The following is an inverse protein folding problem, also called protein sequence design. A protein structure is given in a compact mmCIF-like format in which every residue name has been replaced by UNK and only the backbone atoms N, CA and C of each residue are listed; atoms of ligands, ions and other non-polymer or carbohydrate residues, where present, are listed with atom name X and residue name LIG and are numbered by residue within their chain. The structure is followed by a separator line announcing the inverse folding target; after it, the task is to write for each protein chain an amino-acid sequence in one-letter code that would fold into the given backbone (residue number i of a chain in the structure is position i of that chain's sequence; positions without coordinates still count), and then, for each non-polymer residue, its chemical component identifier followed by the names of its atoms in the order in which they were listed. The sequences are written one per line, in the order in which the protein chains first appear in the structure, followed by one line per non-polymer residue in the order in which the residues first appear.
data_IF_172138097828
#
_entry.id   IF_172138097828
#
_cell.length_a   1.000
_cell.length_b   1.000
_cell.length_c   1.000
_cell.angle_alpha   90.00
_cell.angle_beta   90.00
_cell.angle_gamma   90.00
#
_symmetry.space_group_name_H-M   'P 1'
#
loop_
_entity.id
_entity.type
_entity.pdbx_description
1 polymer ?
#
# COMPACT_ATOMS: atom_id res chain seq x y z
N UNK A 1 35.12 46.73 -26.96
CA UNK A 1 34.87 47.47 -25.48
C UNK A 1 34.30 46.47 -24.79
N UNK A 2 35.17 45.61 -24.13
CA UNK A 2 35.82 45.78 -22.47
C UNK A 2 34.99 46.26 -21.51
N UNK A 3 34.80 45.06 -20.51
CA UNK A 3 35.98 43.94 -20.35
C UNK A 3 35.44 43.05 -19.07
N UNK A 4 36.00 41.74 -19.35
CA UNK A 4 35.65 40.40 -18.59
C UNK A 4 37.16 41.19 -17.00
N UNK A 5 36.90 41.05 -15.47
CA UNK A 5 37.26 39.71 -15.41
C UNK A 5 36.68 38.83 -13.75
N UNK A 6 37.01 37.46 -14.00
CA UNK A 6 37.31 36.33 -12.34
C UNK A 6 38.76 36.70 -12.14
N UNK A 7 39.15 36.79 -10.48
CA UNK A 7 39.36 35.71 -10.49
C UNK A 7 38.82 35.42 -8.60
N UNK A 8 39.16 34.32 -8.11
CA UNK A 8 39.15 34.27 -6.59
C UNK A 8 38.83 32.51 -5.67
N UNK A 9 39.49 32.57 -4.94
CA UNK A 9 38.96 31.31 -3.81
C UNK A 9 39.49 31.71 -2.74
N UNK A 10 38.71 31.51 -1.61
CA UNK A 10 39.70 31.14 0.05
C UNK A 10 38.46 32.09 0.98
N UNK A 11 37.81 31.51 1.88
CA UNK A 11 38.00 30.62 3.40
C UNK A 11 37.24 31.03 4.10
N UNK A 12 37.21 29.46 4.68
CA UNK A 12 36.54 29.03 5.72
C UNK A 12 36.69 30.08 7.35
N UNK A 13 35.89 29.95 8.11
CA UNK A 13 36.00 28.96 9.63
C UNK A 13 34.27 28.68 10.18
N UNK A 14 34.21 27.67 10.62
CA UNK A 14 33.28 27.14 11.71
C UNK A 14 31.84 27.42 11.99
N UNK A 15 31.03 26.24 12.52
CA UNK A 15 31.39 25.12 13.63
C UNK A 15 29.96 24.84 14.18
N UNK A 16 29.60 23.45 13.80
CA UNK A 16 29.25 22.38 14.63
C UNK A 16 29.32 21.34 14.25
N UNK A 17 29.08 20.38 15.73
CA UNK A 17 29.97 19.16 16.39
C UNK A 17 29.37 17.80 15.68
N UNK A 18 29.88 16.75 15.39
CA UNK A 18 29.98 15.73 15.31
C UNK A 18 28.87 14.63 16.23
N UNK A 19 28.41 13.29 16.47
CA UNK A 19 28.90 12.50 15.78
C UNK A 19 27.57 11.41 15.34
N UNK A 20 27.69 10.25 14.49
CA UNK A 20 27.59 8.99 14.23
C UNK A 20 28.64 8.52 13.25
N UNK A 21 29.79 7.95 13.44
CA UNK A 21 30.58 7.03 12.51
C UNK A 21 31.08 5.52 12.64
N UNK A 22 30.92 4.75 11.65
CA UNK A 22 31.53 3.59 11.53
C UNK A 22 31.55 3.24 9.75
N UNK A 23 32.68 3.47 9.42
CA UNK A 23 33.59 3.32 8.06
C UNK A 23 33.85 1.64 8.14
N UNK A 24 33.07 0.97 7.31
CA UNK A 24 33.77 -0.02 6.91
C UNK A 24 34.12 -0.41 5.51
N UNK A 25 35.23 -0.98 5.19
CA UNK A 25 35.51 -1.35 4.17
C UNK A 25 34.94 -2.34 2.95
N UNK A 26 34.71 -2.03 2.29
CA UNK A 26 34.40 -3.81 1.23
C UNK A 26 34.85 -4.64 1.21
N UNK A 27 35.35 -5.90 1.57
CA UNK A 27 36.64 -6.72 0.68
C UNK A 27 35.68 -7.05 -0.84
N UNK A 28 36.26 -7.54 -1.83
CA UNK A 28 36.18 -7.69 -3.36
C UNK A 28 35.93 -9.22 -3.50
N UNK A 29 34.73 -9.55 -4.47
CA UNK A 29 34.40 -10.74 -4.35
C UNK A 29 35.17 -11.67 -5.34
N UNK A 30 35.82 -12.44 -4.39
CA UNK A 30 36.79 -13.86 -4.96
C UNK A 30 35.83 -15.00 -5.31
N UNK A 31 36.16 -15.69 -6.42
CA UNK A 31 35.67 -16.71 -7.01
C UNK A 31 35.61 -17.96 -6.92
N UNK A 32 35.03 -18.87 -6.15
CA UNK A 32 34.90 -20.21 -6.04
C UNK A 32 35.58 -21.02 -5.41
N UNK A 33 34.36 -22.06 -4.70
CA UNK A 33 35.25 -23.33 -4.36
C UNK A 33 33.69 -24.06 -3.68
N UNK A 34 34.05 -25.57 -4.53
CA UNK A 34 33.09 -26.67 -3.95
C UNK A 34 32.38 -26.77 -2.45
N UNK A 35 31.82 -27.32 -2.27
CA UNK A 35 31.07 -27.88 -1.24
C UNK A 35 31.54 -29.35 -1.27
N UNK A 36 32.27 -30.34 -0.60
CA UNK A 36 32.16 -31.36 -0.31
C UNK A 36 31.56 -31.64 1.12
N UNK A 37 30.38 -32.49 0.85
CA UNK A 37 29.63 -32.94 2.11
C UNK A 37 30.13 -34.27 2.31
N UNK A 38 31.21 -34.53 4.61
CA UNK A 38 31.05 -36.11 4.06
C UNK A 38 30.60 -36.29 5.71
N UNK A 39 29.99 -37.26 5.64
CA UNK A 39 28.77 -37.86 7.05
C UNK A 39 29.53 -39.02 7.61
N UNK A 40 29.68 -38.50 9.38
CA UNK A 40 30.58 -38.94 10.16
C UNK A 40 29.29 -39.15 11.03
N UNK A 41 28.68 -40.14 11.16
CA UNK A 41 28.04 -41.40 12.00
C UNK A 41 29.03 -41.51 13.41
N UNK A 42 28.59 -41.45 14.66
CA UNK A 42 28.93 -42.50 15.67
C UNK A 42 28.08 -42.23 16.96
N UNK A 43 28.31 -43.88 17.45
CA UNK A 43 27.19 -44.45 18.24
C UNK A 43 27.46 -44.26 19.51
N UNK A 44 26.49 -44.47 20.67
CA UNK A 44 26.42 -44.28 21.95
C UNK A 44 27.43 -44.92 23.26
N UNK A 45 27.54 -44.51 24.04
CA UNK A 45 27.63 -44.57 25.55
C UNK A 45 28.08 -43.54 26.51
N UNK A 46 28.45 -43.53 27.54
CA UNK A 46 27.15 -43.89 28.28
C UNK A 46 27.66 -43.49 30.04
N UNK A 47 26.50 -43.09 31.28
CA UNK A 47 26.88 -43.19 32.54
C UNK A 47 27.80 -42.03 33.09
N UNK A 48 26.99 -41.51 34.56
CA UNK A 48 27.62 -40.50 35.59
C UNK A 48 27.16 -39.41 35.74
N UNK A 49 26.02 -39.88 36.68
CA UNK A 49 25.39 -39.13 37.72
C UNK A 49 26.19 -38.15 38.83
N UNK A 50 25.75 -36.98 39.14
CA UNK A 50 26.46 -36.13 40.25
C UNK A 50 25.66 -35.30 40.61
N UNK A 51 24.85 -35.04 41.59
CA UNK A 51 23.41 -33.79 41.87
C UNK A 51 24.66 -32.75 42.40
N UNK A 52 23.98 -31.36 42.05
CA UNK A 52 24.19 -30.17 42.32
C UNK A 52 23.00 -29.30 42.55
N UNK A 53 22.88 -28.83 43.52
CA UNK A 53 21.31 -27.67 43.34
C UNK A 53 21.85 -26.51 42.49
N UNK A 54 20.25 -26.55 41.53
CA UNK A 54 20.34 -25.53 40.34
C UNK A 54 19.80 -24.17 41.10
N UNK A 55 19.65 -23.16 41.02
CA UNK A 55 19.74 -21.79 41.33
C UNK A 55 18.32 -21.44 41.17
N UNK A 56 17.43 -21.09 42.24
CA UNK A 56 15.78 -20.89 42.10
C UNK A 56 15.76 -19.76 41.00
N UNK A 57 15.58 -19.59 39.94
CA UNK A 57 15.28 -17.95 38.88
C UNK A 57 13.97 -17.81 39.86
N UNK A 58 13.94 -16.57 40.43
CA UNK A 58 12.67 -16.28 40.20
C UNK A 58 11.86 -15.52 39.09
N UNK A 59 10.61 -15.26 38.72
CA UNK A 59 9.76 -15.34 37.90
C UNK A 59 9.48 -14.31 37.54
N UNK A 60 10.15 -13.53 36.87
CA UNK A 60 10.11 -12.03 36.37
C UNK A 60 8.90 -12.43 35.05
N UNK A 61 7.99 -12.04 35.31
CA UNK A 61 7.01 -12.30 34.53
C UNK A 61 7.27 -11.65 33.23
N UNK A 62 6.69 -11.82 32.46
CA UNK A 62 5.87 -10.99 30.90
C UNK A 62 4.88 -10.32 31.06
N UNK A 63 4.78 -9.31 30.54
CA UNK A 63 3.89 -8.01 30.42
C UNK A 63 2.43 -8.38 31.48
N UNK A 64 2.12 -7.51 32.17
CA UNK A 64 1.10 -8.24 33.61
C UNK A 64 -0.34 -7.88 32.23
N UNK A 65 -1.41 -8.65 32.78
CA UNK A 65 -2.84 -8.85 32.08
C UNK A 65 -2.81 -7.18 32.50
N UNK A 66 -2.41 -6.60 33.46
CA UNK A 66 -2.67 -4.98 33.78
C UNK A 66 -2.42 -4.19 32.25
N UNK A 67 -0.84 -4.59 31.89
CA UNK A 67 -0.30 -3.66 30.92
C UNK A 67 -1.24 -4.17 29.77
N UNK A 68 -1.44 -5.10 29.10
CA UNK A 68 -2.06 -6.08 27.79
C UNK A 68 -3.80 -4.99 27.81
N UNK A 69 -4.00 -4.85 28.78
CA UNK A 69 -5.40 -4.02 29.00
C UNK A 69 -5.32 -2.65 28.91
N UNK A 70 -4.08 -2.13 29.61
CA UNK A 70 -4.18 -0.79 29.07
C UNK A 70 -3.78 -0.47 27.96
N UNK A 71 -2.95 -1.29 26.65
CA UNK A 71 -2.88 -1.06 25.26
C UNK A 71 -4.12 -1.04 24.41
N UNK A 72 -5.53 -1.94 25.29
CA UNK A 72 -6.03 -2.37 24.56
C UNK A 72 -7.25 -1.23 24.36
N UNK A 73 -7.23 -0.65 25.99
CA UNK A 73 -8.19 0.46 26.10
C UNK A 73 -7.60 2.22 25.05
N UNK A 74 -6.39 1.62 24.07
CA UNK A 74 -6.17 2.90 23.46
C UNK A 74 -6.58 2.97 21.81
N UNK A 75 -7.18 1.67 21.65
CA UNK A 75 -7.69 1.56 20.27
C UNK A 75 -9.03 1.87 19.87
N UNK A 76 -9.46 2.66 18.62
CA UNK A 76 -10.61 3.00 18.67
C UNK A 76 -11.73 1.66 18.23
N UNK A 77 -12.54 1.74 18.16
CA UNK A 77 -13.55 0.28 17.53
C UNK A 77 -13.45 -0.31 16.34
N UNK A 78 -13.09 0.84 15.37
CA UNK A 78 -12.72 0.49 14.10
C UNK A 78 -11.81 2.28 13.68
N UNK A 79 -10.81 2.18 12.89
CA UNK A 79 -10.24 3.50 12.26
C UNK A 79 -10.75 4.20 11.19
N UNK A 80 -11.61 3.62 10.96
CA UNK A 80 -12.68 4.55 10.30
C UNK A 80 -13.10 6.16 10.70
N UNK A 81 -13.04 6.71 9.21
CA UNK A 81 -13.37 8.11 9.41
C UNK A 81 -14.54 8.21 9.40
N UNK A 82 -15.68 9.28 9.93
CA UNK A 82 -17.20 8.70 10.56
C UNK A 82 -17.29 10.15 10.16
N UNK A 83 -18.87 10.71 9.43
CA UNK A 83 -19.62 11.98 9.73
C UNK A 83 -19.50 12.50 11.06
N UNK A 84 -18.76 13.82 10.90
CA UNK A 84 -18.54 14.42 11.97
C UNK A 84 -17.43 14.62 12.51
N UNK A 85 -16.40 13.52 12.25
CA UNK A 85 -14.75 13.35 12.44
C UNK A 85 -14.35 14.99 11.16
N UNK A 86 -13.30 15.26 11.55
CA UNK A 86 -12.53 16.33 11.39
C UNK A 86 -11.88 15.94 9.22
N UNK A 87 -12.28 16.74 8.40
CA UNK A 87 -12.16 16.46 7.01
C UNK A 87 -11.01 16.64 6.83
N UNK A 88 -9.81 17.05 7.45
CA UNK A 88 -8.71 17.04 6.82
C UNK A 88 -8.89 17.85 5.51
N UNK A 89 -8.30 17.54 4.49
CA UNK A 89 -8.15 18.15 2.60
C UNK A 89 -9.32 17.43 2.21
N UNK A 90 -10.04 16.15 2.89
CA UNK A 90 -10.86 15.69 2.07
C UNK A 90 -12.35 16.49 1.44
N UNK A 91 -12.54 16.57 0.35
CA UNK A 91 -13.77 17.01 -0.45
C UNK A 91 -14.57 15.45 -0.69
N UNK A 92 -16.25 15.90 -0.65
CA UNK A 92 -17.02 14.90 -0.88
C UNK A 92 -17.59 15.28 -2.15
N UNK A 93 -18.00 13.90 -2.98
CA UNK A 93 -19.22 14.05 -4.22
C UNK A 93 -19.76 12.57 -3.74
N UNK A 94 -21.23 13.30 -3.94
CA UNK A 94 -21.95 12.37 -3.77
C UNK A 94 -22.66 12.07 -5.18
N UNK A 95 -22.10 10.90 -5.51
CA UNK A 95 -22.29 10.23 -7.51
C UNK A 95 -23.24 9.52 -7.37
N UNK A 96 -24.32 9.57 -6.83
CA UNK A 96 -25.64 8.53 -6.83
C UNK A 96 -25.63 7.17 -6.81
N UNK A 97 -26.63 6.37 -7.67
CA UNK A 97 -26.48 5.00 -7.26
C UNK A 97 -25.25 4.46 -8.14
N UNK A 98 -25.07 2.88 -7.12
CA UNK A 98 -23.82 2.06 -8.10
C UNK A 98 -24.75 1.01 -8.36
N UNK A 99 -24.83 0.46 -9.61
CA UNK A 99 -25.06 -1.36 -10.18
C UNK A 99 -23.44 -1.79 -9.81
N UNK A 100 -23.61 -3.04 -8.98
CA UNK A 100 -22.53 -3.93 -9.26
C UNK A 100 -22.40 -4.79 -10.08
N UNK A 101 -20.85 -5.53 -10.69
CA UNK A 101 -20.51 -6.36 -11.28
C UNK A 101 -21.05 -7.68 -10.52
N UNK A 102 -20.75 -7.87 -9.44
CA UNK A 102 -21.14 -9.07 -8.73
C UNK A 102 -22.63 -8.96 -8.23
N UNK A 103 -23.61 -8.34 -9.08
CA UNK A 103 -25.20 -7.91 -8.58
C UNK A 103 -24.96 -7.35 -7.60
N UNK A 104 -26.51 -6.51 -7.29
CA UNK A 104 -26.63 -5.45 -6.52
C UNK A 104 -26.52 -4.23 -6.74
N UNK A 105 -26.70 -3.06 -5.84
CA UNK A 105 -26.42 -1.88 -5.80
C UNK A 105 -26.13 -1.24 -4.50
N UNK A 106 -25.40 0.10 -4.66
CA UNK A 106 -24.92 0.74 -3.40
C UNK A 106 -26.62 1.55 -3.77
N UNK A 107 -27.20 2.18 -3.06
CA UNK A 107 -28.13 3.42 -3.58
C UNK A 107 -27.54 4.59 -3.28
N UNK A 108 -26.63 4.64 -2.49
CA UNK A 108 -26.42 6.46 -2.51
C UNK A 108 -24.60 6.09 -2.13
N UNK A 109 -24.19 6.49 -3.18
CA UNK A 109 -22.15 6.31 -3.04
C UNK A 109 -21.71 7.73 -2.93
N UNK A 110 -20.95 8.22 -1.65
CA UNK A 110 -20.44 9.55 -1.15
C UNK A 110 -18.83 9.24 -1.92
N UNK A 111 -17.97 9.49 -2.74
CA UNK A 111 -16.41 10.17 -3.12
C UNK A 111 -15.62 10.92 -1.78
N UNK A 112 -14.90 10.31 -1.30
CA UNK A 112 -13.78 11.35 -0.43
C UNK A 112 -12.95 11.03 -1.48
N UNK A 113 -12.36 12.62 -1.77
CA UNK A 113 -11.25 12.77 -3.12
C UNK A 113 -10.32 13.77 -2.28
N UNK A 114 -9.04 14.13 -2.55
CA UNK A 114 -8.37 15.33 -2.36
C UNK A 114 -7.85 15.65 -3.89
N UNK A 115 -7.33 17.26 -4.00
CA UNK A 115 -6.55 17.56 -4.93
C UNK A 115 -6.19 18.47 -5.11
N UNK A 116 -5.30 18.67 -6.00
CA UNK A 116 -4.12 19.62 -6.21
C UNK A 116 -3.82 20.05 -7.87
N UNK A 117 -3.44 21.33 -7.53
CA UNK A 117 -3.37 22.30 -8.93
C UNK A 117 -4.59 22.93 -9.12
N UNK A 118 -4.64 23.44 -10.59
CA UNK A 118 -6.14 23.40 -11.28
C UNK A 118 -6.78 22.93 -12.86
N UNK A 119 -7.71 22.86 -12.67
CA UNK A 119 -8.28 22.25 -13.65
C UNK A 119 -8.17 23.55 -14.67
N UNK A 120 -7.92 22.88 -16.03
CA UNK A 120 -8.16 23.88 -17.09
C UNK A 120 -9.32 24.24 -18.14
N UNK A 121 -9.97 25.24 -18.56
CA UNK A 121 -11.07 25.35 -19.44
C UNK A 121 -11.19 23.86 -20.28
N UNK A 122 -10.33 24.00 -20.76
CA UNK A 122 -10.62 22.28 -21.92
C UNK A 122 -10.64 21.33 -21.15
N UNK A 123 -10.72 20.95 -19.72
CA UNK A 123 -10.55 19.82 -18.71
C UNK A 123 -9.46 18.58 -19.36
N UNK A 124 -8.08 18.76 -19.53
CA UNK A 124 -7.73 17.67 -20.23
C UNK A 124 -5.86 17.78 -19.28
N UNK A 125 -6.12 18.77 -18.37
CA UNK A 125 -4.53 19.15 -17.87
C UNK A 125 -4.89 17.44 -16.67
N UNK A 126 -5.84 16.91 -16.49
CA UNK A 126 -5.95 15.85 -15.05
C UNK A 126 -5.16 15.00 -14.86
N UNK A 127 -4.99 15.01 -13.58
CA UNK A 127 -3.86 13.29 -13.36
C UNK A 127 -4.78 12.46 -12.23
N UNK A 128 -4.26 11.11 -12.68
CA UNK A 128 -5.67 10.73 -11.36
C UNK A 128 -4.64 9.30 -10.23
N UNK A 129 -4.89 9.81 -9.34
CA UNK A 129 -3.76 8.73 -8.13
C UNK A 129 -4.86 8.15 -7.59
N UNK A 130 -4.29 6.98 -7.79
CA UNK A 130 -4.99 5.64 -6.93
C UNK A 130 -4.11 5.04 -6.40
N UNK A 131 -4.83 5.13 -4.60
CA UNK A 131 -3.60 4.50 -3.78
C UNK A 131 -3.91 2.91 -3.54
N UNK A 132 -3.04 2.10 -2.83
CA UNK A 132 -3.07 0.74 -2.70
C UNK A 132 -4.14 0.42 -1.52
N UNK A 133 -4.24 -0.89 -1.39
CA UNK A 133 -5.14 -1.27 -0.15
C UNK A 133 -5.47 -0.60 0.95
N UNK A 134 -4.01 -0.31 1.84
CA UNK A 134 -4.25 0.54 3.22
C UNK A 134 -3.91 1.89 3.13
N UNK A 135 -3.97 2.62 1.88
CA UNK A 135 -3.87 4.05 1.09
C UNK A 135 -5.45 4.27 1.69
N UNK A 136 -5.60 5.84 1.07
CA UNK A 136 -6.49 6.59 1.04
C UNK A 136 -6.05 8.04 0.17
N UNK A 137 -7.15 9.04 -0.22
CA UNK A 137 -6.84 10.08 -0.51
C UNK A 137 -6.08 11.03 -0.45
N UNK A 138 -5.18 10.79 0.53
CA UNK A 138 -4.37 11.80 1.28
C UNK A 138 -2.80 11.95 1.02
N UNK A 139 -2.26 11.63 -0.80
CA UNK A 139 -1.29 11.67 -1.47
C UNK A 139 -0.08 12.66 -0.76
N UNK A 140 -0.38 14.35 -0.36
CA UNK A 140 0.38 15.00 0.19
C UNK A 140 -0.25 15.49 1.46
N UNK A 141 0.43 15.75 2.05
CA UNK A 141 0.40 16.51 3.36
C UNK A 141 1.44 16.13 4.52
N UNK A 142 0.94 16.90 5.49
CA UNK A 142 1.41 16.88 7.10
C UNK A 142 0.19 15.48 8.06
N UNK A 143 0.37 14.70 8.88
CA UNK A 143 -0.14 14.25 9.96
C UNK A 143 -1.13 15.21 10.68
N UNK A 144 -2.36 15.23 10.63
CA UNK A 144 -2.55 16.43 11.22
C UNK A 144 -4.19 15.80 11.55
N UNK A 145 -5.37 17.03 11.68
CA UNK A 145 -6.23 16.67 11.82
C UNK A 145 -7.42 16.63 10.92
N UNK A 146 -7.61 15.07 10.94
CA UNK A 146 -8.82 14.78 10.19
C UNK A 146 -7.72 13.44 9.20
N UNK A 147 -6.11 13.41 9.37
CA UNK A 147 -5.08 12.89 8.77
C UNK A 147 -4.34 11.78 9.61
N UNK A 148 -4.66 10.45 9.81
CA UNK A 148 -3.78 10.12 10.89
C UNK A 148 -2.38 9.57 10.49
N UNK A 149 -2.42 9.74 9.14
CA UNK A 149 -0.92 9.66 8.48
C UNK A 149 -0.77 10.71 7.57
N UNK A 150 0.95 11.02 7.14
CA UNK A 150 1.32 11.84 6.26
C UNK A 150 0.67 11.57 5.19
N UNK A 151 1.29 12.59 3.81
CA UNK A 151 0.59 11.63 2.52
C UNK A 151 1.52 10.84 2.22
N UNK A 152 1.07 9.70 2.10
CA UNK A 152 1.35 8.42 0.91
C UNK A 152 2.46 8.54 0.11
N UNK A 153 2.50 9.78 -0.58
CA UNK A 153 3.53 9.95 -1.86
C UNK A 153 4.09 11.26 -2.57
N UNK A 154 4.46 11.77 -1.26
CA UNK A 154 4.20 13.31 -1.03
C UNK A 154 6.03 13.79 -1.47
N UNK A 155 6.67 13.12 -2.01
CA UNK A 155 7.81 13.24 -2.63
C UNK A 155 7.29 13.33 -4.69
N UNK A 156 6.09 12.39 -4.80
CA UNK A 156 6.06 12.38 -6.38
C UNK A 156 4.81 13.51 -6.89
N UNK A 157 3.99 14.48 -6.08
CA UNK A 157 2.85 15.00 -6.14
C UNK A 157 3.24 16.53 -5.63
N UNK A 158 3.30 17.73 -6.27
CA UNK A 158 3.42 18.86 -5.93
C UNK A 158 4.39 19.85 -7.03
N UNK A 159 4.32 21.44 -6.31
CA UNK A 159 5.23 22.55 -7.23
C UNK A 159 6.52 21.68 -7.72
N UNK A 160 6.56 21.53 -9.48
CA UNK A 160 7.85 21.17 -9.77
C UNK A 160 8.36 19.36 -9.26
N UNK A 161 7.23 18.39 -8.75
CA UNK A 161 7.59 17.15 -8.07
C UNK A 161 7.35 16.71 -9.55
N UNK A 162 7.97 15.43 -9.85
CA UNK A 162 7.54 13.98 -10.99
C UNK A 162 5.70 14.57 -11.57
N UNK A 163 5.18 14.17 -10.48
CA UNK A 163 3.50 15.23 -10.67
C UNK A 163 3.27 16.35 -10.19
N UNK A 164 3.49 17.30 -11.27
CA UNK A 164 4.05 18.40 -11.76
C UNK A 164 2.75 19.32 -11.02
N UNK A 165 2.18 19.53 -9.86
CA UNK A 165 0.68 20.22 -9.74
C UNK A 165 0.85 21.75 -9.92
N UNK A 166 1.74 22.58 -11.03
CA UNK A 166 1.60 23.82 -11.11
C UNK A 166 1.68 23.86 -12.93
N UNK A 167 1.33 22.18 -12.83
CA UNK A 167 1.03 22.31 -14.65
C UNK A 167 -0.20 21.04 -14.15
N UNK A 168 -0.38 20.08 -14.04
CA UNK A 168 -1.70 19.36 -13.52
C UNK A 168 -2.37 19.12 -12.65
N UNK A 169 -3.57 19.39 -12.90
CA UNK A 169 -4.90 19.54 -11.81
C UNK A 169 -4.90 17.25 -11.24
N UNK A 170 -3.76 17.16 -9.99
CA UNK A 170 -3.89 16.13 -9.50
C UNK A 170 -5.12 15.91 -8.71
N UNK A 171 -5.80 14.50 -9.32
CA UNK A 171 -7.06 14.23 -8.06
C UNK A 171 -6.58 12.90 -7.68
N UNK A 172 -7.06 12.96 -6.15
CA UNK A 172 -6.83 11.26 -5.41
C UNK A 172 -8.08 10.77 -4.51
N UNK A 173 -9.31 10.05 -5.36
CA UNK A 173 -10.21 9.48 -4.76
C UNK A 173 -9.55 8.25 -3.51
N UNK A 174 -10.42 8.39 -2.27
CA UNK A 174 -10.59 7.41 -1.34
C UNK A 174 -11.76 6.43 -2.04
N UNK A 175 -11.10 5.12 -2.60
CA UNK A 175 -12.04 4.13 -2.96
C UNK A 175 -13.13 3.83 -2.50
N UNK A 176 -13.98 3.40 -2.80
CA UNK A 176 -15.77 2.89 -2.64
C UNK A 176 -15.05 1.27 -2.05
N UNK A 177 -15.82 0.73 -0.52
CA UNK A 177 -15.80 -0.11 0.14
C UNK A 177 -14.05 0.07 0.97
N UNK A 178 -13.56 1.15 1.03
CA UNK A 178 -12.90 2.06 1.47
C UNK A 178 -13.55 2.51 3.19
N UNK A 179 -12.43 3.14 3.87
CA UNK A 179 -12.80 3.34 5.39
C UNK A 179 -12.26 4.91 5.59
N UNK A 180 -11.81 5.73 4.62
CA UNK A 180 -11.09 6.85 4.67
C UNK A 180 -11.86 8.26 3.92
N UNK A 181 -13.53 7.95 4.33
CA UNK A 181 -14.82 9.39 3.61
C UNK A 181 -15.34 8.65 2.47
N UNK A 182 -14.94 7.56 1.69
CA UNK A 182 -16.16 6.88 0.70
C UNK A 182 -16.81 5.98 1.33
N UNK A 183 -18.11 5.99 0.95
CA UNK A 183 -18.62 4.50 1.08
C UNK A 183 -18.03 3.65 1.24
N UNK A 184 -18.51 2.51 2.25
CA UNK A 184 -17.82 1.61 2.42
C UNK A 184 -18.72 0.99 3.76
N UNK A 185 -17.98 -0.22 4.02
CA UNK A 185 -18.66 -0.72 5.68
C UNK A 185 -19.17 0.01 6.81
N UNK A 186 -17.89 0.87 7.28
CA UNK A 186 -18.48 1.90 8.19
C UNK A 186 -19.41 3.27 8.14
N UNK A 187 -19.79 3.12 6.84
CA UNK A 187 -20.40 4.00 6.15
C UNK A 187 -21.91 3.92 6.73
N UNK A 188 -22.83 4.99 6.83
CA UNK A 188 -24.39 4.72 7.45
C UNK A 188 -25.03 4.15 5.77
N UNK A 189 -26.07 2.88 6.13
CA UNK A 189 -27.16 2.77 5.36
C UNK A 189 -28.29 3.33 5.12
N UNK A 190 -29.01 3.07 4.23
CA UNK A 190 -30.21 4.20 4.27
C UNK A 190 -31.56 3.95 5.50
N UNK A 191 -30.62 2.48 6.62
CA UNK A 191 -31.59 2.19 7.79
C UNK A 191 -31.39 3.49 8.92
N UNK A 192 -30.26 3.98 8.76
CA UNK A 192 -28.80 4.67 9.07
C UNK A 192 -28.59 3.88 10.22
N UNK A 193 -28.21 2.83 9.97
CA UNK A 193 -26.66 1.98 10.76
C UNK A 193 -25.64 1.92 10.01
N UNK A 194 -24.47 1.90 10.18
CA UNK A 194 -23.38 1.39 9.44
C UNK A 194 -23.54 0.05 8.72
N UNK A 195 -23.65 0.01 7.36
CA UNK A 195 -23.79 -1.17 6.42
C UNK A 195 -22.96 -2.70 7.18
N UNK A 196 -21.91 -2.68 7.72
CA UNK A 196 -21.04 -3.56 8.79
C UNK A 196 -21.66 -5.24 7.68
N UNK A 197 -22.19 -6.14 7.82
CA UNK A 197 -22.27 -7.41 7.39
C UNK A 197 -22.98 -7.29 6.12
N UNK A 198 -24.04 -6.00 5.86
CA UNK A 198 -24.46 -5.86 4.92
C UNK A 198 -24.06 -5.16 3.43
N UNK A 199 -22.98 -4.24 3.67
CA UNK A 199 -21.62 -4.04 2.88
C UNK A 199 -21.98 -4.62 1.32
N UNK A 200 -22.21 -4.71 0.17
CA UNK A 200 -21.99 -6.17 -1.12
C UNK A 200 -20.69 -6.25 -1.13
N UNK A 201 -20.77 -7.48 -2.05
CA UNK A 201 -19.76 -7.23 -2.75
C UNK A 201 -19.17 -6.23 -3.59
N UNK A 202 -17.51 -5.95 -4.03
CA UNK A 202 -17.69 -5.06 -4.95
C UNK A 202 -16.64 -5.61 -5.38
N UNK A 203 -16.26 -5.67 -6.82
CA UNK A 203 -15.02 -5.73 -7.87
C UNK A 203 -13.77 -4.43 -8.42
N UNK A 204 -13.20 -4.22 -8.57
CA UNK A 204 -12.13 -3.50 -8.85
C UNK A 204 -12.68 -2.45 -10.28
N UNK A 205 -13.97 -3.43 -10.71
CA UNK A 205 -14.55 -2.32 -11.98
C UNK A 205 -15.45 -1.78 -11.23
N UNK A 206 -16.16 -1.82 -10.07
CA UNK A 206 -17.45 -1.06 -9.38
C UNK A 206 -16.58 0.09 -8.77
N UNK A 207 -15.29 -0.25 -8.27
CA UNK A 207 -14.89 1.43 -7.66
C UNK A 207 -14.02 1.98 -9.07
N UNK A 208 -13.63 1.45 -10.36
CA UNK A 208 -13.48 2.80 -11.36
C UNK A 208 -14.71 3.34 -11.63
N UNK A 209 -15.93 2.83 -11.59
CA UNK A 209 -17.19 3.10 -12.06
C UNK A 209 -17.23 4.21 -11.11
N UNK A 210 -17.14 4.13 -9.89
CA UNK A 210 -17.32 4.85 -8.94
C UNK A 210 -16.14 6.27 -9.27
N UNK A 211 -15.43 5.83 -9.29
CA UNK A 211 -14.60 7.13 -10.06
C UNK A 211 -14.53 7.57 -11.29
N UNK A 212 -14.95 6.73 -12.16
CA UNK A 212 -15.66 7.75 -13.79
C UNK A 212 -16.62 8.65 -13.58
N UNK A 213 -17.90 8.46 -12.04
CA UNK A 213 -19.31 9.00 -12.06
C UNK A 213 -18.20 10.46 -11.06
N UNK A 214 -16.96 9.98 -10.24
CA UNK A 214 -16.49 11.74 -9.91
C UNK A 214 -15.76 12.21 -10.71
N UNK A 215 -15.38 11.43 -12.39
CA UNK A 215 -14.77 12.35 -12.94
C UNK A 215 -15.51 13.42 -13.81
N UNK A 216 -16.69 12.94 -13.70
CA UNK A 216 -17.61 13.79 -14.46
C UNK A 216 -18.05 14.77 -13.39
N UNK A 217 -18.30 14.47 -12.23
CA UNK A 217 -18.56 15.46 -11.36
C UNK A 217 -17.46 16.43 -11.14
N UNK A 218 -16.49 16.35 -11.62
CA UNK A 218 -14.89 17.11 -11.62
C UNK A 218 -15.29 17.72 -12.70
N UNK A 219 -15.86 17.67 -14.15
CA UNK A 219 -15.69 18.35 -15.28
C UNK A 219 -14.63 17.89 -16.00
N UNK A 220 -13.82 16.89 -15.63
CA UNK A 220 -12.81 16.28 -16.26
C UNK A 220 -13.23 15.27 -17.50
N UNK A 221 -12.52 15.62 -18.68
CA UNK A 221 -12.87 15.20 -20.07
C UNK A 221 -11.58 14.20 -20.36
N UNK A 222 -10.49 14.60 -20.19
CA UNK A 222 -9.44 13.38 -20.31
C UNK A 222 -8.43 13.70 -19.29
N UNK A 223 -7.97 11.88 -18.83
CA UNK A 223 -6.58 12.25 -17.93
C UNK A 223 -5.49 11.82 -18.88
N UNK A 224 -4.62 12.61 -18.66
CA UNK A 224 -3.46 13.03 -19.07
C UNK A 224 -2.21 11.49 -18.64
N UNK A 225 -2.37 10.86 -17.31
CA UNK A 225 -2.52 10.43 -17.04
C UNK A 225 -2.53 9.80 -15.69
N UNK A 226 -3.42 8.18 -15.52
CA UNK A 226 -3.70 7.52 -14.42
C UNK A 226 -2.80 6.66 -14.16
N UNK A 227 -2.24 6.29 -12.54
CA UNK A 227 -1.43 6.04 -12.01
C UNK A 227 -1.72 5.89 -10.58
N UNK A 228 -0.82 4.10 -9.77
CA UNK A 228 -1.47 3.42 -9.26
C UNK A 228 -0.38 2.45 -8.79
N UNK A 229 -0.04 2.39 -7.65
CA UNK A 229 0.99 1.10 -7.15
C UNK A 229 0.08 -0.18 -6.56
N UNK A 230 0.18 -1.28 -6.79
CA UNK A 230 -0.65 -2.46 -6.06
C UNK A 230 -1.85 -3.11 -6.52
N UNK A 231 -2.73 -2.43 -5.93
CA UNK A 231 -4.44 -2.31 -5.69
C UNK A 231 -4.35 -1.25 -6.80
N UNK A 232 -4.14 -0.09 -6.45
CA UNK A 232 -4.19 1.15 -7.58
C UNK A 232 -3.82 0.99 -9.07
N UNK A 233 -2.80 -0.27 -8.93
CA UNK A 233 -2.56 -0.65 -10.37
C UNK A 233 -3.43 -1.60 -10.96
N UNK A 234 -4.29 -2.02 -10.32
CA UNK A 234 -5.38 -2.59 -10.61
C UNK A 234 -6.57 -2.01 -11.10
N UNK A 235 -6.52 -1.16 -10.97
CA UNK A 235 -7.72 0.10 -10.86
C UNK A 235 -7.10 0.93 -12.20
N UNK A 236 -6.06 1.36 -12.22
CA UNK A 236 -5.26 2.00 -13.59
C UNK A 236 -5.53 0.63 -14.77
N UNK A 237 -5.38 -0.45 -14.54
CA UNK A 237 -5.56 -1.70 -15.80
C UNK A 237 -7.15 -1.22 -15.99
N UNK A 238 -8.49 -1.22 -15.08
CA UNK A 238 -9.40 -1.14 -15.32
C UNK A 238 -9.53 0.09 -16.11
N UNK A 239 -9.23 1.02 -15.55
CA UNK A 239 -9.35 2.48 -16.26
C UNK A 239 -8.92 2.34 -17.73
N UNK A 240 -8.06 1.55 -18.16
CA UNK A 240 -7.46 2.00 -19.87
C UNK A 240 -8.50 1.35 -20.20
N UNK A 241 -9.69 0.67 -19.69
CA UNK A 241 -10.46 -0.15 -20.55
C UNK A 241 -12.03 0.68 -20.55
N UNK A 242 -12.23 0.64 -19.39
CA UNK A 242 -13.50 1.30 -18.40
C UNK A 242 -13.78 2.84 -19.21
N UNK A 243 -12.78 3.26 -19.02
CA UNK A 243 -12.63 5.35 -19.22
C UNK A 243 -13.34 5.43 -20.62
N UNK A 244 -12.29 4.70 -21.26
CA UNK A 244 -12.86 4.92 -22.60
C UNK A 244 -14.17 4.31 -23.35
N UNK A 245 -14.40 3.05 -22.85
CA UNK A 245 -15.84 2.79 -22.60
C UNK A 245 -17.48 3.96 -22.21
N UNK A 246 -16.63 4.32 -21.14
CA UNK A 246 -17.73 5.26 -20.59
C UNK A 246 -17.13 7.07 -21.41
N UNK A 247 -16.73 7.09 -22.50
CA UNK A 247 -16.43 8.34 -23.23
C UNK A 247 -15.33 9.39 -22.19
N UNK A 248 -14.57 9.14 -21.32
CA UNK A 248 -13.66 9.63 -21.09
C UNK A 248 -12.53 9.19 -21.78
N UNK A 249 -11.75 10.37 -21.76
CA UNK A 249 -10.39 10.60 -22.36
C UNK A 249 -9.31 9.62 -21.37
N UNK A 250 -8.65 8.74 -21.52
CA UNK A 250 -7.50 8.23 -21.26
C UNK A 250 -5.85 8.33 -22.25
N UNK A 251 -5.10 9.39 -22.10
CA UNK A 251 -3.94 9.49 -22.93
C UNK A 251 -2.70 8.29 -22.47
N UNK A 252 -2.75 8.53 -20.94
CA UNK A 252 -1.75 7.59 -20.38
C UNK A 252 -2.07 6.63 -19.06
N UNK A 253 -1.39 5.94 -18.82
CA UNK A 253 -1.34 5.34 -17.64
C UNK A 253 -0.12 4.51 -17.29
N UNK A 254 0.02 4.59 -15.96
CA UNK A 254 1.01 3.85 -15.14
C UNK A 254 1.10 2.73 -14.23
N UNK A 255 1.29 1.73 -14.29
CA UNK A 255 0.68 0.54 -13.74
C UNK A 255 2.49 -0.10 -12.88
N UNK A 256 2.22 0.32 -11.77
CA UNK A 256 3.86 -0.12 -10.56
C UNK A 256 3.49 -1.22 -9.51
N UNK A 257 3.81 -1.76 -9.92
CA UNK A 257 4.62 -3.06 -8.68
C UNK A 257 2.78 -3.83 -8.63
N UNK A 258 2.23 -4.16 -10.10
CA UNK A 258 0.92 -4.61 -9.93
C UNK A 258 0.55 -5.86 -11.42
N UNK A 259 -0.08 -6.57 -11.15
CA UNK A 259 -0.66 -7.48 -12.37
C UNK A 259 -2.19 -7.30 -12.87
N UNK A 260 -2.07 -7.89 -13.76
CA UNK A 260 -3.47 -8.04 -14.57
C UNK A 260 -4.37 -8.67 -14.53
N UNK A 261 -4.26 -9.58 -13.64
CA UNK A 261 -5.39 -10.67 -12.90
C UNK A 261 -4.10 -11.29 -11.73
N UNK A 262 -5.17 -11.05 -10.90
CA UNK A 262 -5.02 -11.36 -9.03
C UNK A 262 -4.36 -13.11 -9.45
N UNK A 263 -3.05 -13.59 -9.41
CA UNK A 263 -2.16 -14.90 -9.26
C UNK A 263 -2.79 -15.60 -8.32
N UNK A 264 -2.85 -17.26 -7.92
CA UNK A 264 -2.85 -18.31 -6.56
C UNK A 264 -2.19 -17.79 -5.74
N UNK A 265 -1.02 -17.10 -5.59
CA UNK A 265 -0.02 -17.19 -4.92
C UNK A 265 -0.63 -15.91 -3.74
N UNK A 266 -1.22 -14.93 -4.67
CA UNK A 266 -2.04 -13.52 -3.95
C UNK A 266 -3.37 -14.23 -3.31
N UNK A 267 -4.03 -15.20 -3.66
CA UNK A 267 -5.73 -15.90 -3.39
C UNK A 267 -4.90 -16.53 -1.78
N UNK A 268 -3.46 -17.33 -2.22
CA UNK A 268 -3.19 -17.95 -1.00
C UNK A 268 -2.91 -17.46 0.61
N UNK A 269 -2.04 -16.71 0.15
CA UNK A 269 -1.49 -15.23 1.13
C UNK A 269 -2.38 -14.52 1.87
N UNK A 270 -3.42 -14.31 0.90
CA UNK A 270 -4.61 -13.20 2.03
C UNK A 270 -5.45 -14.30 2.08
N UNK A 271 -5.78 -15.40 1.68
CA UNK A 271 -6.82 -16.21 2.66
C UNK A 271 -6.78 -16.29 4.53
N UNK A 272 -5.54 -16.72 5.21
CA UNK A 272 -5.31 -16.48 6.25
C UNK A 272 -5.43 -15.04 6.95
N UNK A 273 -5.33 -13.72 6.12
CA UNK A 273 -5.70 -12.54 6.34
C UNK A 273 -7.16 -12.51 6.81
N UNK A 274 -8.12 -12.79 5.71
CA UNK A 274 -9.31 -12.40 5.80
C UNK A 274 -9.84 -13.90 7.08
N UNK A 275 -9.38 -14.85 7.09
CA UNK A 275 -9.69 -15.76 7.95
C UNK A 275 -9.16 -15.97 9.81
N UNK A 276 -8.17 -14.61 9.93
CA UNK A 276 -7.65 -14.27 11.00
C UNK A 276 -8.52 -13.16 11.41
N UNK A 277 -9.09 -12.64 10.52
CA UNK A 277 -10.51 -11.09 10.61
C UNK A 277 -11.52 -12.01 11.25
N UNK A 278 -12.18 -12.81 10.34
CA UNK A 278 -13.43 -13.50 10.93
C UNK A 278 -13.01 -14.19 12.00
N UNK A 279 -11.91 -15.12 12.66
CA UNK A 279 -11.97 -15.73 13.87
C UNK A 279 -11.89 -14.70 14.85
N UNK A 280 -12.34 -13.41 14.72
CA UNK A 280 -11.38 -12.27 16.00
C UNK A 280 -12.96 -12.63 16.26
N UNK A 281 -12.99 -13.00 17.65
CA UNK A 281 -14.60 -12.45 19.02
C UNK A 281 -14.95 -11.41 18.30
N UNK A 282 -13.97 -10.15 18.21
CA UNK A 282 -14.92 -8.95 18.71
C UNK A 282 -15.36 -8.62 17.05
N UNK A 283 -15.30 -9.35 15.92
CA UNK A 283 -15.43 -9.17 14.61
C UNK A 283 -17.50 -9.22 14.65
N UNK A 284 -17.67 -10.00 15.26
CA UNK A 284 -19.31 -9.94 15.65
C UNK A 284 -20.03 -10.35 13.87
N UNK A 285 -19.10 -10.91 12.94
CA UNK A 285 -20.02 -11.20 11.75
C UNK A 285 -19.83 -9.85 10.75
N UNK A 286 -19.42 -8.81 10.85
CA UNK A 286 -18.67 -7.60 10.83
C UNK A 286 -19.91 -6.77 11.38
N UNK A 287 -20.63 -6.63 12.22
CA UNK A 287 -21.52 -6.07 13.03
C UNK A 287 -21.06 -5.26 14.34
N UNK A 288 -19.89 -4.73 14.03
CA UNK A 288 -19.15 -4.46 15.42
C UNK A 288 -19.46 -2.96 15.92
N UNK A 289 -19.61 -2.29 15.09
CA UNK A 289 -19.49 -0.54 15.18
C UNK A 289 -20.02 0.24 16.35
N UNK A 290 -21.07 -0.38 17.02
CA UNK A 290 -21.70 0.11 18.32
C UNK A 290 -20.78 -0.44 19.39
N UNK A 291 -19.88 -1.53 19.05
CA UNK A 291 -19.04 -1.75 20.36
C UNK A 291 -18.26 -0.51 21.43
N UNK A 292 -17.33 -0.29 22.06
CA UNK A 292 -16.89 0.08 22.75
C UNK A 292 -15.63 0.43 22.18
N UNK A 293 -14.48 1.74 22.50
CA UNK A 293 -13.15 1.79 22.33
C UNK A 293 -12.43 0.96 23.04
N UNK A 294 -11.59 -0.05 22.18
CA UNK A 294 -11.17 -1.02 22.25
C UNK A 294 -11.39 -2.98 22.56
N UNK A 295 -12.57 -2.60 21.82
CA UNK A 295 -13.55 -2.99 21.22
C UNK A 295 -13.94 -4.29 20.17
N UNK A 296 -13.88 -3.28 19.25
CA UNK A 296 -13.94 -4.06 17.70
C UNK A 296 -12.69 -5.47 17.84
N UNK A 297 -12.32 -5.66 16.46
CA UNK A 297 -11.43 -6.84 15.86
C UNK A 297 -9.62 -6.66 15.66
N UNK A 298 -9.33 -5.59 16.93
CA UNK A 298 -8.05 -5.56 16.26
C UNK A 298 -6.85 -6.08 16.47
N UNK A 299 -7.21 -7.87 16.86
CA UNK A 299 -6.31 -8.75 16.88
C UNK A 299 -6.52 -9.62 15.65
N UNK A 300 -7.29 -9.78 14.90
CA UNK A 300 -7.48 -10.63 13.77
C UNK A 300 -7.09 -9.21 12.93
N UNK A 301 -7.52 -8.19 12.85
CA UNK A 301 -7.04 -7.23 11.67
C UNK A 301 -5.27 -6.67 11.96
N UNK A 302 -4.93 -7.26 13.24
CA UNK A 302 -3.55 -6.95 13.59
C UNK A 302 -2.93 -8.07 13.02
N UNK A 303 -3.03 -9.19 13.33
CA UNK A 303 -2.67 -10.37 12.41
C UNK A 303 -2.79 -10.84 10.72
N UNK A 304 -3.86 -9.65 10.56
CA UNK A 304 -3.63 -9.91 8.98
C UNK A 304 -2.58 -8.85 8.21
N UNK A 305 -2.66 -8.08 9.38
CA UNK A 305 -1.65 -6.49 8.30
C UNK A 305 0.05 -7.60 9.05
N UNK A 306 -0.26 -8.33 9.63
CA UNK A 306 1.41 -8.88 10.13
C UNK A 306 1.39 -9.79 9.50
N UNK A 307 0.60 -10.58 8.23
CA UNK A 307 0.98 -11.57 7.33
C UNK A 307 1.40 -10.56 6.24
N UNK A 308 0.38 -10.06 5.93
CA UNK A 308 0.83 -8.61 4.24
C UNK A 308 2.00 -8.30 4.83
N UNK A 309 2.13 -7.73 5.73
CA UNK A 309 3.32 -6.81 5.64
C UNK A 309 5.01 -7.45 5.59
N UNK A 310 4.75 -9.08 5.69
CA UNK A 310 5.69 -10.10 5.06
C UNK A 310 5.87 -9.84 4.14
N UNK A 311 4.41 -10.23 3.01
CA UNK A 311 4.59 -10.28 1.38
C UNK A 311 5.19 -9.00 1.23
N UNK A 312 5.06 -7.47 1.87
CA UNK A 312 5.27 -6.20 1.43
C UNK A 312 6.85 -6.15 1.87
N UNK A 313 7.79 -6.84 2.38
CA UNK A 313 9.01 -7.11 2.20
C UNK A 313 9.66 -7.94 1.38
N UNK A 314 10.90 -7.83 1.34
CA UNK A 314 11.56 -8.64 1.21
C UNK A 314 12.20 -9.39 2.28
N UNK A 315 12.77 -11.20 2.05
CA UNK A 315 13.45 -11.89 2.80
C UNK A 315 14.71 -11.39 3.50
N UNK A 316 15.44 -10.19 2.50
CA UNK A 316 16.96 -9.57 2.58
C UNK A 316 16.93 -8.81 3.57
N UNK A 317 15.71 -7.79 3.61
CA UNK A 317 15.40 -6.76 4.37
C UNK A 317 15.31 -7.56 6.07
N UNK A 318 14.66 -8.24 6.28
CA UNK A 318 13.97 -9.01 7.10
C UNK A 318 15.52 -9.89 7.87
N UNK A 319 16.12 -10.06 7.30
CA UNK A 319 17.42 -10.71 7.64
C UNK A 319 19.05 -9.83 8.17
N UNK A 320 18.60 -9.21 7.25
CA UNK A 320 20.12 -8.27 7.77
C UNK A 320 19.11 -7.08 8.42
N UNK A 321 18.11 -6.85 8.73
CA UNK A 321 17.81 -5.23 9.72
C UNK A 321 17.35 -6.36 10.85
N UNK A 322 16.75 -7.13 11.39
CA UNK A 322 16.71 -8.03 12.73
C UNK A 322 17.69 -9.45 12.75
N UNK A 323 17.71 -10.56 11.74
CA UNK A 323 18.14 -11.11 11.61
C UNK A 323 17.36 -12.03 12.78
N UNK A 324 18.57 -12.33 13.75
CA UNK A 324 18.17 -13.05 15.13
C UNK A 324 18.00 -12.31 16.36
N UNK A 325 18.22 -11.19 16.18
CA UNK A 325 18.32 -9.68 17.42
C UNK A 325 17.05 -10.04 18.27
N UNK A 326 17.31 -10.02 19.62
CA UNK A 326 16.43 -10.03 20.90
C UNK A 326 15.84 -8.64 20.89
N UNK A 327 14.31 -8.28 20.98
CA UNK A 327 13.49 -7.16 21.22
C UNK A 327 14.38 -6.15 22.59
N UNK A 328 15.29 -5.47 22.29
CA UNK A 328 15.82 -5.09 23.37
C UNK A 328 16.60 -6.01 24.32
N UNK A 329 15.96 -5.63 25.55
CA UNK A 329 16.39 -6.87 26.43
C UNK A 329 15.45 -7.58 27.43
N UNK A 330 14.55 -7.99 26.00
CA UNK A 330 13.62 -9.25 25.75
C UNK A 330 14.78 -10.81 25.62
N UNK A 331 13.90 -11.81 26.44
CA UNK A 331 14.99 -12.72 26.59
C UNK A 331 14.33 -14.08 25.55
N UNK A 332 14.60 -14.21 24.33
CA UNK A 332 13.46 -15.23 23.73
C UNK A 332 13.39 -16.72 24.11
N UNK A 333 14.44 -17.21 24.35
CA UNK A 333 14.34 -18.28 25.21
C UNK A 333 13.66 -18.39 26.34
N UNK A 334 12.97 -17.39 26.97
CA UNK A 334 11.81 -17.08 28.38
C UNK A 334 10.71 -16.65 28.08
N UNK A 335 10.19 -16.44 26.24
CA UNK A 335 9.28 -16.40 26.28
C UNK A 335 8.85 -14.27 25.80
N UNK A 336 10.46 -13.72 25.76
CA UNK A 336 10.26 -12.49 25.53
C UNK A 336 10.52 -12.69 23.43
N UNK A 337 10.66 -11.48 22.74
CA UNK A 337 10.40 -11.61 21.41
C UNK A 337 11.78 -11.36 20.70
N UNK A 338 11.68 -11.75 19.62
CA UNK A 338 12.65 -11.37 18.72
C UNK A 338 12.70 -9.73 18.26
N UNK A 339 13.26 -9.01 17.84
CA UNK A 339 13.22 -7.06 16.84
C UNK A 339 12.02 -7.41 15.77
N UNK A 340 12.05 -8.63 14.96
CA UNK A 340 10.93 -8.94 13.92
C UNK A 340 9.90 -9.17 14.62
N UNK A 341 9.23 -9.62 15.40
CA UNK A 341 8.12 -9.65 16.17
C UNK A 341 7.80 -8.77 16.81
N UNK A 342 9.02 -8.02 17.13
CA UNK A 342 7.74 -6.46 18.01
C UNK A 342 7.83 -5.09 16.86
N UNK A 343 8.02 -5.59 15.71
CA UNK A 343 8.36 -5.02 14.25
C UNK A 343 7.31 -4.87 13.89
N UNK A 344 6.30 -6.63 13.68
CA UNK A 344 5.36 -6.64 12.54
C UNK A 344 4.30 -6.17 14.14
N UNK A 345 4.51 -6.51 15.47
CA UNK A 345 3.25 -6.22 16.63
C UNK A 345 3.25 -4.78 16.29
N UNK A 346 3.92 -4.05 16.27
CA UNK A 346 4.08 -2.24 15.85
C UNK A 346 3.33 -1.74 14.82
N UNK A 347 3.44 -2.39 13.47
CA UNK A 347 2.60 -2.07 12.33
C UNK A 347 1.52 -2.81 12.04
N UNK A 348 1.23 -3.62 12.85
CA UNK A 348 -0.43 -4.36 12.95
C UNK A 348 -1.33 -3.25 14.53
N UNK A 349 -0.33 -3.05 15.10
CA UNK A 349 -1.02 -1.42 16.15
C UNK A 349 -1.11 -0.23 15.36
N UNK A 350 -0.27 -0.22 14.54
CA UNK A 350 -0.20 1.44 13.59
C UNK A 350 -1.39 1.31 13.00
N UNK A 351 -1.40 0.09 12.09
CA UNK A 351 -3.09 -0.24 10.75
C UNK A 351 -4.34 -0.08 11.65
N UNK A 352 -4.39 -1.15 12.91
CA UNK A 352 -5.50 -0.92 13.48
C UNK A 352 -6.28 0.01 14.63
N UNK A 353 -5.22 1.79 14.37
CA UNK A 353 -5.83 2.65 15.02
C UNK A 353 -6.26 3.38 13.67
N UNK A 354 -6.02 3.20 12.41
CA UNK A 354 -5.97 4.49 11.45
C UNK A 354 -7.03 3.74 10.47
N UNK A 355 -7.78 1.93 10.25
CA UNK A 355 -8.05 1.13 8.87
C UNK A 355 -9.13 0.70 9.48
N UNK A 356 -10.27 -0.21 9.32
CA UNK A 356 -10.92 -0.58 8.99
C UNK A 356 -10.99 -2.42 8.94
N UNK A 357 -11.86 -3.13 9.79
CA UNK A 357 -11.75 -4.47 9.58
C UNK A 357 -12.20 -4.82 8.62
N UNK A 358 -13.58 -4.65 8.66
CA UNK A 358 -14.85 -4.86 7.01
C UNK A 358 -14.21 -4.03 6.15
N UNK A 359 -13.55 -3.40 5.92
CA UNK A 359 -12.95 -2.45 4.62
C UNK A 359 -11.84 -2.91 4.11
N UNK A 360 -11.02 -3.53 5.27
CA UNK A 360 -9.90 -4.45 5.00
C UNK A 360 -10.36 -6.32 4.14
N UNK A 361 -11.04 -6.54 4.60
CA UNK A 361 -12.28 -7.34 4.18
C UNK A 361 -12.41 -7.41 2.31
N UNK A 362 -13.28 -6.31 2.36
CA UNK A 362 -14.11 -6.06 1.42
C UNK A 362 -13.23 -5.29 0.31
N UNK A 363 -12.16 -4.87 0.43
CA UNK A 363 -10.84 -4.29 -0.37
C UNK A 363 -10.06 -5.87 -0.64
N UNK A 364 -9.78 -6.27 0.04
CA UNK A 364 -8.89 -7.30 -0.11
C UNK A 364 -9.54 -8.87 -1.22
N UNK A 365 -10.95 -8.91 -0.78
CA UNK A 365 -12.07 -9.46 -1.61
C UNK A 365 -12.03 -8.73 -3.08
N UNK A 366 -12.21 -7.48 -3.23
CA UNK A 366 -12.34 -6.99 -4.37
C UNK A 366 -10.75 -6.99 -5.26
N UNK A 367 -9.94 -7.25 -4.63
CA UNK A 367 -8.40 -7.49 -5.42
C UNK A 367 -8.62 -9.66 -5.72
N UNK A 368 -9.33 -9.76 -4.62
CA UNK A 368 -8.87 -11.30 -4.86
C UNK A 368 -9.61 -11.80 -6.15
N UNK A 369 -10.83 -10.94 -6.26
CA UNK A 369 -11.64 -11.52 -7.65
C UNK A 369 -11.43 -10.57 -8.83
N UNK A 370 -10.02 -9.55 -9.13
CA UNK A 370 -9.45 -9.19 -10.01
C UNK A 370 -9.25 -10.12 -11.22
N UNK A 371 -9.67 -9.94 -12.35
CA UNK A 371 -9.31 -10.33 -13.77
C UNK A 371 -9.89 -9.43 -14.60
N UNK A 372 -8.73 -8.78 -15.20
CA UNK A 372 -8.83 -7.72 -16.22
C UNK A 372 -9.49 -8.80 -17.39
N UNK A 373 -9.38 -9.77 -17.71
CA UNK A 373 -9.76 -10.46 -18.66
C UNK A 373 -10.94 -11.77 -18.84
N UNK A 374 -11.90 -11.26 -17.25
CA UNK A 374 -13.35 -11.39 -16.85
C UNK A 374 -14.27 -10.58 -18.55
N UNK A 375 -14.92 -11.95 -19.00
CA UNK A 375 -15.77 -11.11 -19.87
C UNK A 375 -15.26 -10.56 -21.57
N UNK A 376 -13.78 -10.32 -21.88
CA UNK A 376 -12.61 -9.45 -22.09
C UNK A 376 -12.08 -10.59 -23.40
N UNK A 377 -12.21 -11.73 -23.50
CA UNK A 377 -11.96 -13.19 -23.79
C UNK A 377 -10.13 -13.65 -23.41
N UNK A 378 -10.37 -13.09 -22.09
CA UNK A 378 -8.85 -13.53 -21.58
C UNK A 378 -7.81 -12.11 -20.98
N UNK A 379 -7.29 -12.15 -20.81
CA UNK A 379 -6.65 -11.08 -20.01
C UNK A 379 -5.53 -10.61 -20.82
N UNK A 380 -4.98 -11.12 -21.91
CA UNK A 380 -3.80 -11.20 -22.44
C UNK A 380 -4.79 -10.33 -24.00
N UNK A 381 -5.89 -10.69 -24.08
CA UNK A 381 -6.72 -10.12 -24.78
C UNK A 381 -7.56 -8.26 -24.49
N UNK A 382 -7.48 -8.30 -23.57
CA UNK A 382 -7.96 -7.17 -22.68
C UNK A 382 -6.85 -6.12 -22.59
N UNK A 383 -5.77 -6.62 -22.48
CA UNK A 383 -4.21 -5.88 -22.43
C UNK A 383 -3.66 -5.40 -24.05
N UNK A 384 -4.34 -6.24 -24.70
CA UNK A 384 -3.88 -5.84 -26.01
C UNK A 384 -4.86 -4.59 -26.78
N UNK A 385 -5.92 -4.83 -25.79
CA UNK A 385 -7.15 -3.75 -26.74
C UNK A 385 -6.32 -2.07 -25.84
N UNK A 386 -5.67 -2.17 -24.93
CA UNK A 386 -5.75 -1.09 -24.11
C UNK A 386 -5.07 0.10 -25.37
N UNK A 387 -5.11 0.96 -25.41
CA UNK A 387 -4.64 2.42 -26.51
C UNK A 387 -3.87 3.04 -25.73
N UNK A 388 -4.28 3.50 -24.92
CA UNK A 388 -3.22 4.51 -23.72
C UNK A 388 -2.32 4.27 -23.66
N UNK A 389 -1.03 5.19 -23.88
CA UNK A 389 0.09 4.66 -23.29
C UNK A 389 0.77 4.58 -22.04
N UNK A 390 1.49 3.39 -22.10
CA UNK A 390 1.65 2.57 -20.89
C UNK A 390 2.84 2.59 -20.21
N UNK A 391 2.87 3.26 -19.22
CA UNK A 391 4.31 3.14 -18.30
C UNK A 391 3.88 1.16 -17.34
N UNK A 392 5.22 0.96 -17.37
CA UNK A 392 4.86 -0.16 -16.32
C UNK A 392 6.02 -0.37 -15.83
N UNK A 393 6.21 -0.39 -13.81
CA UNK A 393 6.90 -0.49 -13.47
C UNK A 393 7.17 -1.68 -12.07
N UNK A 394 8.24 -2.48 -12.87
CA UNK A 394 7.94 -3.65 -11.92
C UNK A 394 9.22 -2.84 -10.34
N UNK A 395 9.27 -4.18 -9.21
CA UNK A 395 10.56 -4.06 -8.30
C UNK A 395 10.95 -5.24 -8.27
N UNK A 396 12.11 -5.59 -8.34
CA UNK A 396 13.18 -6.57 -8.39
C UNK A 396 12.97 -7.84 -7.22
N UNK A 397 12.34 -7.19 -6.74
CA UNK A 397 12.63 -7.68 -4.66
C UNK A 397 11.05 -7.90 -4.53
N UNK A 398 10.15 -7.51 -5.54
CA UNK A 398 8.39 -7.97 -5.44
C UNK A 398 8.28 -9.33 -5.00
N UNK A 399 7.68 -9.86 -3.95
CA UNK A 399 7.16 -11.22 -3.39
C UNK A 399 5.84 -11.02 -2.97
N UNK A 400 5.15 -9.85 -3.68
CA UNK A 400 3.51 -10.18 -3.74
C UNK A 400 3.10 -10.02 -5.05
N UNK A 401 3.33 -8.50 -6.00
CA UNK A 401 3.25 -8.55 -7.28
C UNK A 401 4.61 -8.80 -8.11
N UNK A 402 5.14 -10.40 -8.38
CA UNK A 402 6.10 -10.86 -8.51
C UNK A 402 6.56 -10.22 -10.12
N UNK A 403 7.64 -9.82 -10.20
CA UNK A 403 8.01 -9.05 -11.65
C UNK A 403 7.82 -9.91 -12.89
N UNK A 404 7.44 -11.01 -12.95
CA UNK A 404 6.65 -11.75 -13.85
C UNK A 404 5.10 -11.14 -14.87
N UNK A 405 4.33 -10.63 -13.18
CA UNK A 405 3.24 -9.96 -14.08
C UNK A 405 3.10 -8.43 -14.55
N UNK A 406 3.98 -7.91 -14.21
CA UNK A 406 4.60 -6.58 -14.62
C UNK A 406 5.27 -7.03 -16.03
N UNK A 407 5.78 -7.99 -16.31
CA UNK A 407 6.68 -8.41 -17.56
C UNK A 407 5.57 -8.79 -18.36
N UNK A 408 4.22 -9.22 -17.82
CA UNK A 408 3.05 -9.99 -18.79
C UNK A 408 2.04 -8.52 -19.05
N UNK A 409 2.05 -7.64 -18.17
CA UNK A 409 1.53 -6.78 -19.11
C UNK A 409 2.14 -6.05 -20.12
N UNK A 410 3.44 -6.01 -19.61
CA UNK A 410 4.51 -5.09 -20.45
C UNK A 410 4.58 -5.64 -22.01
N UNK A 411 4.71 -6.72 -22.03
CA UNK A 411 4.91 -7.85 -23.57
C UNK A 411 2.98 -7.80 -24.03
N UNK A 412 1.62 -7.25 -23.26
CA UNK A 412 0.87 -7.57 -23.92
C UNK A 412 0.10 -6.33 -24.50
N UNK A 413 0.52 -5.25 -23.57
CA UNK A 413 -0.03 -4.01 -23.97
C UNK A 413 0.91 -3.06 -24.83
N UNK A 414 0.07 -2.82 -26.24
CA UNK A 414 1.00 -2.21 -27.51
C UNK A 414 2.13 -0.86 -26.61
N UNK A 415 3.07 -1.27 -27.79
CA UNK A 415 3.83 0.37 -27.11
C UNK A 415 4.60 0.35 -26.03
N UNK A 416 3.87 -0.54 -24.50
CA UNK A 416 4.60 -0.32 -23.50
C UNK A 416 5.66 -0.37 -23.08
N UNK A 417 6.01 0.66 -22.04
CA UNK A 417 6.92 1.41 -21.52
C UNK A 417 7.83 0.11 -20.17
N UNK A 418 8.58 -0.40 -19.99
CA UNK A 418 8.94 -0.97 -18.87
C UNK A 418 9.72 -0.40 -18.37
N UNK A 419 9.91 -0.60 -17.12
CA UNK A 419 11.12 -0.29 -16.48
C UNK A 419 11.47 -1.12 -15.31
N UNK A 420 11.97 -0.92 -14.30
CA UNK A 420 12.67 -2.42 -13.41
C UNK A 420 12.81 -0.94 -12.42
N UNK A 421 12.46 -1.17 -11.21
CA UNK A 421 13.24 -0.63 -9.87
C UNK A 421 14.02 -1.37 -8.96
N UNK A 422 14.87 -1.14 -8.70
CA UNK A 422 15.67 -1.85 -7.77
C UNK A 422 15.46 -1.36 -6.29
N UNK A 423 15.53 -2.66 -5.62
CA UNK A 423 14.87 -2.47 -4.17
C UNK A 423 15.01 -3.28 -2.91
N UNK A 424 15.84 -3.28 -1.80
CA UNK A 424 15.92 -4.01 -1.09
C UNK A 424 14.58 -4.50 -0.11
N UNK A 425 13.51 -3.40 -0.13
CA UNK A 425 12.78 -2.89 0.26
C UNK A 425 10.75 -3.69 -0.14
N UNK A 426 11.59 -5.00 -1.37
CA UNK A 426 10.21 -5.63 -1.70
C UNK A 426 9.40 -4.77 -2.09
N UNK A 427 8.03 -5.27 -2.58
CA UNK A 427 6.90 -4.34 -2.81
C UNK A 427 6.62 -2.88 -2.38
N UNK A 428 7.22 -3.03 -0.99
CA UNK A 428 6.96 -1.30 -0.43
C UNK A 428 7.90 0.19 -1.24
N UNK A 429 8.98 -0.69 -1.94
CA UNK A 429 10.13 0.10 -3.09
C UNK A 429 9.48 0.66 -3.71
N UNK A 430 8.02 1.04 -4.02
CA UNK A 430 6.96 2.12 -4.82
C UNK A 430 6.82 3.34 -4.12
N UNK A 431 7.35 3.29 -2.56
CA UNK A 431 6.93 4.24 -1.66
C UNK A 431 8.34 4.49 -1.00
N UNK A 432 9.17 4.22 -1.35
CA UNK A 432 10.46 4.56 -1.01
C UNK A 432 11.62 5.09 -1.82
N UNK A 433 12.06 4.40 -3.06
CA UNK A 433 12.90 4.45 -3.92
C UNK A 433 12.31 5.96 -4.98
N UNK A 434 11.94 6.94 -4.61
CA UNK A 434 11.61 8.02 -4.76
C UNK A 434 12.86 8.41 -6.03
N UNK A 435 13.93 8.41 -5.63
CA UNK A 435 15.01 8.81 -6.44
C UNK A 435 15.18 8.04 -8.27
N UNK A 436 14.67 7.34 -8.03
CA UNK A 436 14.34 6.20 -9.06
C UNK A 436 13.11 6.59 -9.94
N UNK A 437 11.80 6.13 -9.08
CA UNK A 437 10.67 6.39 -9.43
C UNK A 437 10.72 7.42 -10.21
N UNK A 438 10.73 8.66 -9.34
CA UNK A 438 10.22 10.29 -9.81
C UNK A 438 10.92 10.87 -11.03
N UNK A 439 11.83 10.48 -11.54
CA UNK A 439 12.63 10.54 -12.96
C UNK A 439 11.92 9.58 -13.97
N UNK A 440 11.43 8.44 -13.63
CA UNK A 440 10.47 7.18 -14.68
C UNK A 440 9.40 7.84 -15.25
N UNK A 441 8.59 8.28 -13.95
CA UNK A 441 7.63 9.13 -14.39
C UNK A 441 7.64 10.57 -15.03
N UNK A 442 8.28 11.63 -13.86
CA UNK A 442 8.73 12.59 -15.14
C UNK A 442 8.88 12.48 -16.29
N UNK A 443 9.94 11.48 -16.48
CA UNK A 443 10.68 11.55 -18.15
C UNK A 443 9.39 10.61 -18.82
N UNK A 444 8.59 9.93 -18.48
CA UNK A 444 7.17 9.53 -19.59
C UNK A 444 6.17 10.33 -19.32
N UNK A 445 5.65 11.66 -18.52
CA UNK A 445 5.14 12.81 -18.80
C UNK A 445 5.84 13.24 -19.87
N UNK A 446 6.68 13.92 -19.74
CA UNK A 446 7.29 14.64 -20.59
C UNK A 446 7.48 14.53 -22.22
N UNK A 447 8.02 12.85 -22.09
CA UNK A 447 7.34 12.38 -23.60
C UNK A 447 6.65 12.52 -24.40
N UNK A 448 5.60 12.73 -24.08
CA UNK A 448 4.05 12.78 -24.10
C UNK A 448 3.86 14.36 -25.01
N UNK A 449 4.44 15.21 -23.79
CA UNK A 449 4.74 16.73 -24.52
C UNK A 449 5.25 16.93 -25.52
N UNK A 450 6.16 15.91 -26.25
CA UNK A 450 7.05 16.34 -26.99
C UNK A 450 5.93 15.39 -28.70
N UNK A 451 5.36 14.81 -28.56
CA UNK A 451 4.77 13.64 -29.58
C UNK A 451 3.44 14.67 -30.14
N UNK A 452 2.74 15.73 -29.34
CA UNK A 452 2.41 16.58 -29.57
C UNK A 452 2.20 18.04 -30.37
#
# INVERSE_FOLDING_TARGET
MTNDPAPGRGSIPGSVPAHWGLEMDMPARGAGSSVHWSVMSHDSQGSGASSRPGPQWTRTGGPSRAQSRRLDAAFPVSGAWRDGDPVGGRRFADIGALELEAGGHIPAVRMAYETWGTLNEAGDNAVLVLHALTGDSHVVGDAGNGHATAGWWSQMVGPGAPIDTDRYFVVAPNVVGGCQGSTGPSSLAPDGQPWGSHFPIITVRDQVAAEIELTRALGVRSWQFIVGASMGGLRVLEWALLGPEAGVGVESVGVIASAAQTPGDQIAWAHPQLTAIHADPKFRGGDYYDAAPGDGPHVGLGIARSIAHTTYRSAHEFDERFGRISQGGEDPMRGGRFAVQSYLDHHASKLAKRFDANSYVVLTESMLTHDLGRDRGGVNTALASITARTLVVAVDTDRLFLPAESERIARYVPGAQARLLHSDFGHDGFLIEFDQLGPIVASFLAEANRSA
#
